data_IF_196050318820
#
_entry.id   IF_196050318820
#
_cell.length_a   1.000
_cell.length_b   1.000
_cell.length_c   1.000
_cell.angle_alpha   90.00
_cell.angle_beta   90.00
_cell.angle_gamma   90.00
#
_symmetry.space_group_name_H-M   'P 1'
#
loop_
_entity.id
_entity.type
_entity.pdbx_description
1 polymer ?
#
# COMPACT_ATOMS: atom_id res chain seq x y z
N UNK A 1 -21.50 -4.09 -10.91
CA UNK A 1 -20.24 -4.06 -10.02
C UNK A 1 -19.67 -2.66 -10.29
N UNK A 2 -19.25 -2.11 -9.05
CA UNK A 2 -18.46 -1.12 -9.42
C UNK A 2 -16.97 -1.15 -9.64
N UNK A 3 -17.01 -0.24 -10.84
CA UNK A 3 -15.19 0.12 -11.34
C UNK A 3 -14.13 -0.07 -10.92
N UNK A 4 -12.96 -0.77 -11.13
CA UNK A 4 -12.26 -0.59 -10.44
C UNK A 4 -11.30 1.05 -10.50
N UNK A 5 -11.00 1.60 -9.47
CA UNK A 5 -10.87 3.04 -9.71
C UNK A 5 -9.04 3.02 -10.82
N UNK A 6 -8.74 4.19 -11.70
CA UNK A 6 -7.56 3.77 -12.49
C UNK A 6 -6.31 4.57 -11.63
N UNK A 7 -7.15 5.45 -10.74
CA UNK A 7 -6.48 6.44 -9.53
C UNK A 7 -6.97 6.13 -8.71
N UNK A 8 -5.80 6.78 -7.40
CA UNK A 8 -6.37 6.63 -5.88
C UNK A 8 -5.51 7.43 -5.45
N UNK A 9 -5.52 7.88 -3.53
CA UNK A 9 -4.87 9.00 -3.63
C UNK A 9 -4.13 8.21 -2.30
N UNK A 10 -3.05 8.24 -2.55
CA UNK A 10 -1.66 7.67 -1.35
C UNK A 10 -0.45 8.67 -0.77
N UNK A 11 -0.36 8.66 0.51
CA UNK A 11 0.53 9.20 0.89
C UNK A 11 1.75 8.94 0.41
N UNK A 12 3.11 9.69 0.29
CA UNK A 12 4.11 9.74 -0.69
C UNK A 12 5.23 10.49 -0.58
N UNK A 13 6.45 10.05 -0.29
CA UNK A 13 7.84 11.13 -0.34
C UNK A 13 7.85 11.46 -1.66
N UNK A 14 8.68 12.42 -1.37
CA UNK A 14 8.92 13.61 -3.39
C UNK A 14 10.31 11.92 -3.61
N UNK A 15 10.03 12.03 -4.97
CA UNK A 15 11.20 11.10 -5.78
C UNK A 15 12.34 11.48 -4.95
N UNK A 16 12.64 12.82 -4.95
CA UNK A 16 13.81 13.40 -4.71
C UNK A 16 14.20 13.03 -2.85
N UNK A 17 15.12 12.36 -2.81
CA UNK A 17 15.17 11.85 -1.12
C UNK A 17 16.18 12.94 -0.29
N UNK A 18 17.23 13.68 -1.31
CA UNK A 18 17.59 15.14 -0.70
C UNK A 18 16.65 16.12 0.06
N UNK A 19 15.34 15.29 -0.47
CA UNK A 19 14.64 16.77 0.09
C UNK A 19 13.72 16.47 1.39
N UNK A 20 14.22 15.33 1.70
CA UNK A 20 13.22 13.95 2.70
C UNK A 20 13.57 15.08 4.00
N UNK A 21 12.43 15.73 4.96
CA UNK A 21 12.66 15.59 5.86
C UNK A 21 11.98 15.17 7.15
N UNK A 22 11.89 14.13 7.16
CA UNK A 22 11.32 13.22 8.18
C UNK A 22 10.03 13.00 7.40
N UNK A 23 9.04 12.71 8.84
CA UNK A 23 7.25 12.96 8.24
C UNK A 23 6.82 14.09 7.38
N UNK A 24 7.68 15.06 8.18
CA UNK A 24 7.06 16.41 6.95
C UNK A 24 7.09 16.08 5.71
N UNK A 25 8.05 15.60 5.20
CA UNK A 25 7.91 15.07 3.30
C UNK A 25 6.67 14.27 2.86
N UNK A 26 6.16 14.01 3.74
CA UNK A 26 5.10 12.98 3.20
C UNK A 26 3.85 13.89 2.61
N UNK A 27 3.59 13.30 1.80
CA UNK A 27 2.74 14.49 0.35
C UNK A 27 1.42 13.30 0.36
N UNK A 28 0.14 13.76 0.63
CA UNK A 28 -0.92 13.03 -0.19
C UNK A 28 -0.67 13.52 -1.95
N UNK A 29 -0.84 12.27 -2.47
CA UNK A 29 -0.89 12.58 -4.07
C UNK A 29 -1.71 11.07 -4.90
N UNK A 30 -2.08 11.85 -5.50
CA UNK A 30 -2.52 10.95 -7.17
C UNK A 30 -1.84 9.99 -7.73
N UNK A 31 -2.11 8.58 -7.05
CA UNK A 31 -1.55 7.27 -7.84
C UNK A 31 -2.05 6.51 -9.13
N UNK A 32 -1.57 6.19 -10.15
CA UNK A 32 -2.07 5.33 -11.21
C UNK A 32 -2.41 3.86 -10.34
N UNK A 33 -3.46 3.37 -10.29
CA UNK A 33 -3.69 1.95 -9.79
C UNK A 33 -3.16 1.03 -10.74
N UNK A 34 -2.55 0.26 -10.89
CA UNK A 34 -1.86 -1.01 -11.55
C UNK A 34 -3.04 -2.32 -11.54
N UNK A 35 -3.60 -3.11 -12.30
CA UNK A 35 -3.85 -4.22 -11.75
C UNK A 35 -2.79 -5.02 -10.97
N UNK A 36 -3.26 -5.73 -10.26
CA UNK A 36 -2.66 -6.81 -9.41
C UNK A 36 -1.90 -8.03 -10.36
N UNK A 37 -0.65 -8.36 -10.06
CA UNK A 37 -0.19 -9.67 -10.80
C UNK A 37 -0.30 -10.74 -9.92
N UNK A 38 -0.10 -11.91 -10.55
CA UNK A 38 -0.31 -13.34 -10.15
C UNK A 38 0.18 -13.21 -8.34
N UNK A 39 -1.12 -13.43 -7.86
CA UNK A 39 -0.62 -13.89 -6.25
C UNK A 39 -1.12 -12.54 -5.59
N UNK A 40 -1.33 -10.93 -6.23
CA UNK A 40 -1.37 -9.80 -5.34
C UNK A 40 -3.01 -9.85 -5.51
N UNK A 41 -3.23 -9.19 -4.66
CA UNK A 41 -4.55 -8.26 -4.07
C UNK A 41 -4.97 -6.93 -3.87
N UNK A 42 -5.39 -6.93 -4.81
CA UNK A 42 -6.16 -5.33 -4.81
C UNK A 42 -7.14 -4.71 -4.11
N UNK A 43 -7.20 -4.17 -2.16
CA UNK A 43 -8.02 -3.73 -1.94
C UNK A 43 -8.19 -2.43 -1.88
N UNK A 44 -9.65 -2.15 -1.15
CA UNK A 44 -9.48 -0.60 -0.63
C UNK A 44 -9.39 -0.74 0.66
N UNK A 45 -8.72 0.19 0.99
CA UNK A 45 -8.04 0.54 2.18
C UNK A 45 -8.94 1.52 2.87
N UNK A 46 -9.10 0.99 4.31
CA UNK A 46 -10.49 1.52 5.40
C UNK A 46 -9.73 2.50 6.06
N UNK A 47 -8.78 1.98 6.59
CA UNK A 47 -7.73 2.62 7.91
C UNK A 47 -6.38 1.97 7.55
N UNK A 48 -5.41 2.62 7.94
CA UNK A 48 -3.71 2.49 7.92
C UNK A 48 -3.21 2.76 9.52
N UNK A 49 -2.31 2.18 9.95
CA UNK A 49 -1.59 2.64 10.79
C UNK A 49 0.07 2.73 10.50
N UNK A 50 0.40 4.19 11.33
CA UNK A 50 2.22 4.53 11.36
C UNK A 50 2.67 3.35 12.34
N UNK A 51 3.69 2.97 11.49
CA UNK A 51 4.72 1.78 12.01
C UNK A 51 6.06 2.93 12.45
N UNK A 52 6.26 2.05 13.37
CA UNK A 52 8.13 2.92 13.59
C UNK A 52 9.49 1.72 13.12
N UNK A 53 10.06 1.78 11.99
CA UNK A 53 11.05 1.15 11.51
C UNK A 53 12.34 2.66 11.59
N UNK A 54 13.33 1.67 12.66
CA UNK A 54 14.45 2.41 12.45
C UNK A 54 14.75 2.27 11.09
N UNK A 55 15.58 3.60 10.84
CA UNK A 55 16.05 4.58 9.71
C UNK A 55 16.16 3.35 8.34
N UNK A 56 15.12 3.38 7.20
CA UNK A 56 15.66 3.88 6.22
C UNK A 56 14.15 4.02 4.89
N UNK A 57 13.37 3.37 5.57
CA UNK A 57 11.86 3.02 4.95
C UNK A 57 10.98 2.77 5.66
N UNK A 58 9.71 3.73 5.42
CA UNK A 58 7.95 3.25 6.18
C UNK A 58 7.53 4.22 5.06
N UNK A 59 6.79 3.72 4.02
CA UNK A 59 6.08 2.36 3.55
C UNK A 59 4.73 3.60 3.10
N UNK A 60 4.71 4.29 2.27
CA UNK A 60 3.71 3.41 1.15
C UNK A 60 4.78 3.14 0.25
N UNK A 61 4.42 1.34 -0.04
CA UNK A 61 4.26 0.84 -1.03
C UNK A 61 3.29 0.13 -0.04
N UNK A 62 1.87 0.53 -0.87
CA UNK A 62 0.73 0.23 -0.39
C UNK A 62 0.36 -1.11 -1.70
N UNK A 63 1.49 -2.15 -1.13
CA UNK A 63 1.00 -3.61 -1.81
C UNK A 63 0.33 -3.97 -0.72
N UNK A 64 -1.09 -4.45 -0.85
CA UNK A 64 -1.75 -5.10 0.24
C UNK A 64 -1.72 -6.16 0.46
N UNK A 65 -0.39 -7.01 1.12
CA UNK A 65 -0.53 -8.50 1.75
C UNK A 65 -1.20 -8.65 2.36
N UNK A 66 -2.66 -9.18 2.24
CA UNK A 66 -3.69 -9.94 2.73
C UNK A 66 -2.73 -11.30 2.52
N UNK A 67 -2.83 -11.43 3.65
CA UNK A 67 -2.36 -12.70 4.26
C UNK A 67 -3.66 -13.70 4.11
N UNK A 68 -3.75 -14.32 3.06
CA UNK A 68 -5.04 -15.53 3.06
C UNK A 68 -4.45 -16.44 3.94
N UNK A 69 -4.97 -16.69 5.33
CA UNK A 69 -4.79 -18.52 5.58
C UNK A 69 -4.79 -19.37 4.51
N UNK A 70 -3.93 -19.94 3.83
CA UNK A 70 -4.07 -21.51 3.21
C UNK A 70 -5.56 -21.93 3.66
N UNK A 71 -6.07 -22.07 2.54
CA UNK A 71 -7.65 -23.12 2.57
C UNK A 71 -6.89 -25.29 2.87
N UNK A 72 -7.55 -25.53 3.31
CA UNK A 72 -8.14 -27.13 3.56
C UNK A 72 -7.05 -27.53 4.78
N UNK A 73 -8.14 -27.95 5.47
CA UNK A 73 -8.22 -29.68 6.09
C UNK A 73 -9.60 -29.46 5.88
N UNK A 74 -9.89 -30.72 5.24
CA UNK A 74 -11.28 -31.52 5.07
C UNK A 74 -10.59 -32.36 6.08
N UNK A 75 -12.08 -32.70 6.87
CA UNK A 75 -12.23 -34.06 7.30
C UNK A 75 -13.57 -34.68 7.71
N UNK A 76 -13.41 -35.80 6.91
CA UNK A 76 -14.65 -36.53 6.31
C UNK A 76 -15.52 -36.69 8.17
#
# INVERSE_FOLDING_TARGET
MSAIPTTAQAWRFPVDQKTWNGHKSLELREVKVSPPKQGEVLVRLHAAALNYRVWIFLLVRVFILARTPTAQMDRA
#
